data_IF_190742734119
#
_entry.id   IF_190742734119
#
_cell.length_a   1.000
_cell.length_b   1.000
_cell.length_c   1.000
_cell.angle_alpha   90.00
_cell.angle_beta   90.00
_cell.angle_gamma   90.00
#
_symmetry.space_group_name_H-M   'P 1'
#
loop_
_entity.id
_entity.type
_entity.pdbx_description
1 polymer ?
#
# COMPACT_ATOMS: atom_id res chain seq x y z
N UNK A 1 1.61 -7.27 4.02
CA UNK A 1 1.59 -5.62 4.58
C UNK A 1 1.21 -5.82 6.18
N UNK A 2 -0.45 -6.15 5.67
CA UNK A 2 -0.76 -6.01 7.42
C UNK A 2 -0.42 -6.50 8.60
N UNK A 3 -0.11 -8.24 8.24
CA UNK A 3 0.43 -9.20 8.83
C UNK A 3 2.28 -8.48 9.68
N UNK A 4 2.40 -7.96 8.78
CA UNK A 4 3.82 -7.47 9.11
C UNK A 4 3.30 -6.44 10.01
N UNK A 5 2.87 -5.01 9.53
CA UNK A 5 2.54 -4.49 10.80
C UNK A 5 1.89 -5.03 12.52
N UNK A 6 0.99 -5.99 12.35
CA UNK A 6 0.17 -6.63 13.20
C UNK A 6 1.55 -7.53 14.06
N UNK A 7 2.34 -7.55 13.61
CA UNK A 7 3.61 -8.41 13.94
C UNK A 7 4.61 -7.57 14.71
N UNK A 8 4.68 -6.44 14.33
CA UNK A 8 5.51 -5.35 14.48
C UNK A 8 4.81 -4.58 16.07
N UNK A 9 3.70 -4.24 16.08
CA UNK A 9 3.12 -3.24 16.72
C UNK A 9 2.36 -4.34 17.98
N UNK A 10 2.56 -5.21 17.72
CA UNK A 10 1.54 -6.19 18.83
C UNK A 10 0.24 -6.07 19.11
N UNK A 11 -0.84 -6.25 19.82
CA UNK A 11 -1.93 -5.63 19.66
C UNK A 11 -2.16 -4.46 20.55
N UNK A 12 -0.97 -2.97 20.34
CA UNK A 12 -1.54 -2.10 20.64
C UNK A 12 -1.47 -1.08 19.48
N UNK A 13 -1.47 -1.17 18.95
CA UNK A 13 -2.27 -0.25 17.26
C UNK A 13 -3.15 0.44 17.53
N UNK A 14 -4.15 -0.04 18.64
CA UNK A 14 -5.06 0.90 18.37
C UNK A 14 -5.89 1.65 17.33
N UNK A 15 -6.15 2.47 18.07
CA UNK A 15 -6.53 3.76 16.48
C UNK A 15 -5.85 3.94 15.35
N UNK A 16 -4.22 4.06 15.37
CA UNK A 16 -3.20 4.11 14.50
C UNK A 16 -3.17 3.21 13.06
N UNK A 17 -4.24 1.90 13.17
CA UNK A 17 -4.31 1.34 12.18
C UNK A 17 -5.29 1.65 11.18
N UNK A 18 -6.64 2.57 11.48
CA UNK A 18 -7.17 3.19 10.94
C UNK A 18 -6.72 4.33 10.14
N UNK A 19 -5.58 5.50 10.37
CA UNK A 19 -4.70 6.17 10.22
C UNK A 19 -3.40 5.75 9.79
N UNK A 20 -3.30 4.83 8.38
CA UNK A 20 -2.47 3.98 8.15
C UNK A 20 -1.14 5.28 7.60
N UNK A 21 -1.25 6.49 7.16
CA UNK A 21 -0.53 7.56 7.20
C UNK A 21 0.80 7.78 8.10
N UNK A 22 0.28 7.35 9.49
CA UNK A 22 0.68 7.29 10.56
C UNK A 22 1.71 6.21 10.52
N UNK A 23 0.97 4.52 10.31
CA UNK A 23 2.04 4.07 10.30
C UNK A 23 2.79 3.58 9.09
N UNK A 24 3.06 4.73 7.87
CA UNK A 24 3.91 4.10 7.19
C UNK A 24 4.95 5.41 6.84
N UNK A 25 4.48 6.31 7.46
CA UNK A 25 5.54 7.90 7.63
C UNK A 25 5.82 8.30 8.98
N UNK A 26 4.73 8.23 10.02
CA UNK A 26 5.07 8.91 10.93
C UNK A 26 5.76 8.38 12.36
N UNK A 27 6.36 9.21 12.77
CA UNK A 27 6.99 7.89 14.12
C UNK A 27 5.66 8.28 15.30
N UNK A 28 5.19 7.25 15.65
CA UNK A 28 4.24 7.20 16.97
C UNK A 28 5.46 6.67 17.94
N UNK A 29 5.05 7.37 19.09
CA UNK A 29 6.15 7.66 20.29
C UNK A 29 6.56 5.92 20.44
N UNK A 30 6.19 5.13 20.12
CA UNK A 30 6.09 3.80 20.26
C UNK A 30 6.98 2.92 19.06
N UNK A 31 7.29 3.79 17.62
CA UNK A 31 7.81 2.84 16.85
C UNK A 31 9.05 4.07 16.20
N UNK A 32 10.27 3.21 15.23
CA UNK A 32 11.34 3.44 15.17
C UNK A 32 10.76 4.12 13.74
N UNK A 33 11.21 5.43 13.05
CA UNK A 33 10.94 5.56 11.73
C UNK A 33 12.01 4.54 10.99
N UNK A 34 12.72 3.96 10.96
CA UNK A 34 13.44 2.58 10.34
C UNK A 34 12.05 1.78 9.62
N UNK A 35 11.31 1.39 10.64
CA UNK A 35 10.53 0.01 10.34
C UNK A 35 9.06 0.91 9.93
N UNK A 36 8.41 2.18 10.05
CA UNK A 36 7.64 2.86 9.20
C UNK A 36 8.45 2.54 7.87
N UNK A 37 9.35 2.87 7.03
CA UNK A 37 10.03 2.68 6.34
C UNK A 37 9.75 1.19 5.12
N UNK A 38 10.22 0.49 6.28
CA UNK A 38 10.15 -1.14 5.82
C UNK A 38 8.64 -1.38 5.47
N UNK A 39 7.81 -0.97 6.34
CA UNK A 39 6.06 -0.90 5.90
C UNK A 39 5.48 -0.40 4.73
N UNK A 40 6.60 0.81 4.25
CA UNK A 40 5.92 1.52 3.28
C UNK A 40 6.38 0.66 1.91
N UNK A 41 7.83 0.19 2.11
CA UNK A 41 8.60 -0.62 1.12
C UNK A 41 8.11 -1.73 0.59
N UNK A 42 7.39 -2.79 1.83
CA UNK A 42 7.13 -3.82 1.92
C UNK A 42 5.08 -3.88 1.05
N UNK A 43 4.63 -2.40 1.12
CA UNK A 43 3.89 -2.36 0.61
C UNK A 43 3.70 -1.86 -1.09
N UNK A 44 4.63 -1.12 -1.15
CA UNK A 44 5.07 -0.94 -2.32
C UNK A 44 5.56 -2.37 -3.04
N UNK A 45 6.33 -2.59 -2.20
CA UNK A 45 6.66 -4.45 -3.47
C UNK A 45 5.72 -4.88 -3.61
N UNK A 46 4.32 -5.25 -3.01
CA UNK A 46 3.53 -6.27 -2.87
C UNK A 46 2.71 -5.73 -4.59
N UNK A 47 2.62 -4.29 -4.35
CA UNK A 47 1.52 -3.68 -5.66
C UNK A 47 2.81 -3.81 -6.81
N UNK A 48 3.90 -3.81 -6.34
CA UNK A 48 4.84 -3.73 -7.76
C UNK A 48 4.44 -5.07 -7.97
N UNK A 49 5.24 -6.22 -7.56
CA UNK A 49 4.93 -7.54 -7.93
C UNK A 49 3.89 -7.87 -9.03
N UNK A 50 3.04 -7.25 -7.69
CA UNK A 50 1.12 -7.69 -8.52
C UNK A 50 0.96 -7.14 -9.99
N UNK A 51 1.54 -5.94 -10.03
CA UNK A 51 1.05 -4.99 -11.60
C UNK A 51 2.15 -5.15 -12.66
N UNK A 52 3.58 -5.74 -12.26
CA UNK A 52 4.64 -6.63 -12.57
C UNK A 52 3.87 -7.65 -13.96
N UNK A 53 3.04 -8.67 -13.00
CA UNK A 53 2.48 -9.86 -13.42
C UNK A 53 1.41 -9.15 -14.43
N UNK A 54 0.90 -8.22 -14.77
CA UNK A 54 -0.66 -7.93 -15.44
C UNK A 54 -0.14 -7.48 -16.84
N UNK A 55 -0.79 -7.97 -17.43
CA UNK A 55 -0.43 -8.47 -19.13
C UNK A 55 -0.58 -6.40 -19.72
N UNK A 56 -1.51 -5.91 -19.21
CA UNK A 56 -1.58 -5.09 -19.98
C UNK A 56 -1.95 -3.48 -18.61
N UNK A 57 -0.89 -2.66 -19.25
CA UNK A 57 -0.86 -0.95 -18.10
C UNK A 57 -2.04 -0.59 -17.77
N UNK A 58 -2.94 -0.30 -18.14
CA UNK A 58 -4.55 -0.06 -17.77
C UNK A 58 -5.28 -0.87 -17.09
N UNK A 59 -4.77 -2.53 -16.80
CA UNK A 59 -5.50 -3.30 -15.76
C UNK A 59 -4.48 -2.93 -14.49
N UNK A 60 -3.23 -2.74 -14.68
CA UNK A 60 -2.59 -2.35 -13.44
C UNK A 60 -2.65 -1.22 -12.78
N UNK A 61 -3.04 0.13 -13.42
CA UNK A 61 -3.78 1.16 -12.71
C UNK A 61 -4.82 0.89 -12.46
N UNK A 62 -5.65 -0.06 -12.77
CA UNK A 62 -7.25 0.10 -12.24
C UNK A 62 -7.00 -0.41 -11.23
N UNK A 63 -6.24 -1.54 -11.15
CA UNK A 63 -6.05 -3.00 -10.12
C UNK A 63 -5.27 -1.98 -8.71
N UNK A 64 -4.86 -1.20 -9.19
CA UNK A 64 -3.79 -0.25 -7.77
C UNK A 64 -4.97 0.66 -7.00
N UNK A 65 -5.47 1.20 -7.75
CA UNK A 65 -7.29 1.80 -7.24
C UNK A 65 -7.93 0.95 -6.74
N UNK A 66 -8.29 -0.05 -6.85
CA UNK A 66 -8.95 -0.76 -6.36
C UNK A 66 -8.22 -1.41 -5.18
N UNK A 67 -7.06 -1.36 -5.06
CA UNK A 67 -6.25 -2.66 -3.53
C UNK A 67 -6.05 -1.00 -2.81
N UNK A 68 -6.14 0.21 -3.15
CA UNK A 68 -6.33 1.12 -2.01
C UNK A 68 -7.53 1.02 -1.17
N UNK A 69 -8.61 0.53 -2.10
CA UNK A 69 -10.32 0.49 -1.09
C UNK A 69 -9.79 -0.80 -0.38
N UNK A 70 -9.44 -1.59 -0.67
CA UNK A 70 -9.18 -2.68 0.18
C UNK A 70 -8.21 -2.82 1.05
N UNK A 71 -7.28 -2.22 0.94
CA UNK A 71 -6.07 -1.88 2.35
C UNK A 71 -6.91 -1.34 3.10
N UNK A 72 -7.11 -0.14 3.12
CA UNK A 72 -8.50 0.73 3.51
C UNK A 72 -9.77 0.06 4.50
N UNK A 73 -9.88 -0.90 3.61
CA UNK A 73 -10.96 -1.45 4.21
C UNK A 73 -10.94 -2.82 5.27
N UNK A 74 -9.38 -3.43 4.58
CA UNK A 74 -8.92 -4.20 5.31
C UNK A 74 -8.36 -3.62 7.42
N UNK A 75 -8.02 -2.39 7.24
CA UNK A 75 -7.39 -1.69 8.27
C UNK A 75 -8.54 -1.46 9.37
N UNK A 76 -9.91 -1.40 8.96
CA UNK A 76 -11.30 -1.49 9.75
C UNK A 76 -11.57 -2.44 10.21
N UNK A 77 -11.30 -3.17 9.33
CA UNK A 77 -11.22 -5.18 9.77
C UNK A 77 -10.56 -5.05 10.63
N UNK A 78 -8.91 -4.94 10.64
CA UNK A 78 -8.16 -4.87 11.55
C UNK A 78 -8.44 -4.21 12.89
N UNK A 79 -9.04 -3.23 12.99
CA UNK A 79 -8.99 -2.20 13.89
C UNK A 79 -9.83 -2.70 15.03
N UNK A 80 -11.41 -3.42 14.36
CA UNK A 80 -12.26 -3.96 14.70
C UNK A 80 -11.83 -5.34 15.86
N UNK A 81 -10.47 -6.02 15.28
CA UNK A 81 -10.23 -7.02 15.89
C UNK A 81 -9.26 -6.44 16.97
N UNK A 82 -8.61 -5.47 17.34
CA UNK A 82 -7.90 -4.84 18.18
C UNK A 82 -8.59 -3.79 19.05
N UNK A 83 -9.53 -3.20 18.75
CA UNK A 83 -9.59 -2.17 19.44
C UNK A 83 -11.07 -2.72 19.78
N UNK A 84 -12.13 -3.42 19.30
CA UNK A 84 -13.41 -3.52 19.49
C UNK A 84 -14.10 -3.24 18.43
N UNK A 85 -15.60 -3.71 18.16
CA UNK A 85 -16.34 -2.94 17.32
C UNK A 85 -17.34 -1.85 17.46
N UNK A 86 -16.39 -0.67 17.26
CA UNK A 86 -16.64 0.83 16.89
C UNK A 86 -17.00 1.44 15.54
N UNK A 87 -17.78 2.17 15.28
CA UNK A 87 -18.43 2.64 13.73
C UNK A 87 -18.20 4.06 14.15
N UNK A 88 -17.94 4.86 15.22
CA UNK A 88 -17.44 6.16 15.25
C UNK A 88 -16.47 6.28 14.83
N UNK A 89 -15.36 5.78 14.63
CA UNK A 89 -14.14 6.04 14.95
C UNK A 89 -13.91 6.34 12.83
N UNK A 90 -14.73 5.21 12.61
CA UNK A 90 -14.66 5.18 11.11
C UNK A 90 -15.73 6.08 10.45
N UNK A 91 -16.02 6.59 11.10
CA UNK A 91 -17.22 8.07 10.64
C UNK A 91 -16.21 9.46 10.69
N UNK A 92 -15.32 9.29 12.10
CA UNK A 92 -14.34 10.23 12.67
C UNK A 92 -13.57 10.00 11.21
N UNK A 93 -13.00 9.05 11.21
CA UNK A 93 -11.81 8.85 9.71
C UNK A 93 -12.60 9.58 8.95
N UNK A 94 -13.46 9.66 7.85
CA UNK A 94 -13.86 10.22 7.00
C UNK A 94 -14.15 11.65 7.51
N UNK A 95 -14.21 12.10 8.36
CA UNK A 95 -14.07 13.42 8.39
C UNK A 95 -13.10 14.59 8.58
N UNK A 96 -11.85 13.50 9.54
CA UNK A 96 -10.86 13.78 9.56
C UNK A 96 -9.99 14.34 8.68
N UNK A 97 -9.12 14.99 8.36
CA UNK A 97 -8.14 15.64 7.74
C UNK A 97 -6.87 14.47 7.60
N UNK A 98 -6.75 13.71 8.47
CA UNK A 98 -6.12 12.73 8.49
C UNK A 98 -6.19 11.23 7.71
N UNK A 99 -7.63 11.36 7.85
CA UNK A 99 -8.10 10.25 7.09
C UNK A 99 -8.15 10.30 5.43
N UNK A 100 -8.03 11.56 5.01
CA UNK A 100 -8.07 11.88 3.14
C UNK A 100 -6.40 11.75 3.03
N UNK A 101 -5.37 12.16 4.20
CA UNK A 101 -4.14 12.36 4.05
C UNK A 101 -3.85 10.61 3.85
N UNK A 102 -4.30 9.57 4.74
CA UNK A 102 -3.83 8.38 4.60
C UNK A 102 -4.36 7.99 3.55
N UNK A 103 -5.40 8.19 3.11
CA UNK A 103 -6.30 7.64 1.25
C UNK A 103 -5.36 7.95 0.19
N UNK A 104 -4.80 8.98 0.51
CA UNK A 104 -3.97 10.11 -0.67
C UNK A 104 -2.61 9.61 -0.72
N UNK A 105 -1.89 9.08 0.40
CA UNK A 105 -0.69 8.51 0.74
C UNK A 105 -0.83 7.19 -0.11
N UNK A 106 -2.02 6.18 0.55
CA UNK A 106 -1.61 4.47 0.27
C UNK A 106 -2.12 4.84 -1.44
N UNK A 107 -3.05 5.44 -2.12
CA UNK A 107 -3.25 5.91 -3.68
C UNK A 107 -2.04 5.93 -3.98
N UNK A 108 -1.93 7.02 -3.64
CA UNK A 108 0.09 7.35 -4.17
C UNK A 108 1.06 6.50 -4.74
N UNK A 109 0.91 5.78 -3.52
CA UNK A 109 1.86 4.28 -2.92
C UNK A 109 1.92 3.34 -4.00
N UNK A 110 0.61 3.38 -4.08
CA UNK A 110 -0.31 2.33 -5.02
C UNK A 110 0.31 2.41 -6.51
N UNK A 111 -0.18 3.67 -7.13
CA UNK A 111 -0.11 4.17 -8.35
C UNK A 111 1.83 4.29 -8.76
N UNK A 112 2.36 4.89 -8.00
CA UNK A 112 3.71 5.04 -7.81
C UNK A 112 4.22 3.46 -8.54
N UNK A 113 4.24 2.45 -7.14
CA UNK A 113 4.50 1.36 -7.72
C UNK A 113 4.03 0.31 -9.11
N UNK A 114 2.50 0.37 -9.19
CA UNK A 114 1.91 -0.28 -10.36
C UNK A 114 2.94 1.29 -11.66
N UNK A 115 2.71 1.76 -11.76
CA UNK A 115 3.59 2.89 -12.87
C UNK A 115 5.13 2.09 -12.96
N UNK A 116 6.04 2.37 -11.78
CA UNK A 116 7.11 1.44 -11.93
C UNK A 116 6.93 0.46 -12.27
N UNK A 117 6.66 -0.88 -11.83
CA UNK A 117 6.30 -2.51 -12.60
C UNK A 117 5.99 -2.27 -13.56
N UNK A 118 4.97 -1.26 -14.23
CA UNK A 118 4.95 -1.42 -15.77
C UNK A 118 5.84 -0.68 -16.88
N UNK A 119 6.45 0.23 -16.10
CA UNK A 119 7.81 1.18 -17.01
C UNK A 119 9.07 -0.05 -16.72
N UNK A 120 8.98 -0.80 -15.92
CA UNK A 120 10.42 -1.68 -16.06
C UNK A 120 10.18 -3.16 -17.01
N UNK A 121 8.52 -3.49 -16.69
CA UNK A 121 7.78 -4.54 -17.65
C UNK A 121 8.30 -4.21 -19.42
N UNK A 122 7.66 -3.05 -19.76
CA UNK A 122 7.87 -2.57 -20.77
C UNK A 122 9.38 -2.06 -21.57
N UNK A 123 10.78 -1.80 -20.45
CA UNK A 123 11.78 -1.44 -20.79
C UNK A 123 12.38 -3.01 -20.98
N UNK A 124 12.18 -3.98 -20.11
CA UNK A 124 12.53 -5.32 -20.29
C UNK A 124 12.15 -5.92 -21.96
N UNK A 125 10.82 -5.54 -21.73
CA UNK A 125 10.26 -6.84 -23.24
C UNK A 125 10.58 -5.62 -24.64
N UNK A 126 11.08 -4.39 -24.66
CA UNK A 126 11.97 -3.57 -25.29
C UNK A 126 13.24 -4.42 -25.79
N UNK A 127 14.13 -4.65 -24.61
CA UNK A 127 15.70 -5.03 -24.81
C UNK A 127 15.21 -6.62 -25.11
N UNK A 128 14.82 -7.35 -24.79
CA UNK A 128 14.59 -8.30 -25.78
C UNK A 128 14.26 -8.49 -26.94
N UNK A 129 13.19 -8.08 -27.17
CA UNK A 129 13.09 -8.11 -29.35
C UNK A 129 14.20 -7.37 -29.63
N UNK A 130 14.94 -6.38 -29.14
CA UNK A 130 15.89 -5.84 -29.80
C UNK A 130 17.51 -7.16 -30.02
N UNK A 131 17.22 -7.95 -28.98
CA UNK A 131 18.34 -9.24 -29.08
C UNK A 131 18.12 -9.74 -29.63
N UNK A 132 16.30 -10.17 -30.00
CA UNK A 132 15.97 -11.49 -30.66
C UNK A 132 16.65 -10.59 -32.59
N UNK A 133 16.29 -9.36 -33.04
CA UNK A 133 16.06 -8.67 -34.10
C UNK A 133 17.67 -8.77 -34.31
N UNK A 134 18.59 -9.05 -33.57
CA UNK A 134 19.97 -9.24 -33.94
C UNK A 134 20.81 -10.45 -34.15
N UNK A 135 19.74 -11.92 -34.07
CA UNK A 135 20.08 -13.17 -33.91
C UNK A 135 19.75 -13.62 -35.14
N UNK A 136 18.73 -12.80 -35.45
CA UNK A 136 17.77 -13.83 -36.87
C UNK A 136 18.28 -12.88 -38.21
#
# INVERSE_FOLDING_TARGET
FFGFICNVYEYDIGVSILYLNQVLFMTSSNFPVSLSFLSSIILFLIIFFMSYREAFFEYAIRNSIWMTLLIIFQSWIWYWFTSGFDLVQIGIFFISLEGYLTILIILGINVVSAFTASYIKIKLKQSLTKHKEIIL
#
